data_IF_242081676485
#
_entry.id   IF_242081676485
#
_cell.length_a   1.000
_cell.length_b   1.000
_cell.length_c   1.000
_cell.angle_alpha   90.00
_cell.angle_beta   90.00
_cell.angle_gamma   90.00
#
_symmetry.space_group_name_H-M   'P 1'
#
loop_
_entity.id
_entity.type
_entity.pdbx_description
1 polymer ?
#
# COMPACT_ATOMS: atom_id res chain seq x y z
N UNK A 1 23.98 7.22 -14.93
CA UNK A 1 23.28 6.14 -13.64
C UNK A 1 21.91 7.61 -13.89
N UNK A 2 20.87 6.66 -14.73
CA UNK A 2 19.71 7.10 -15.38
C UNK A 2 18.81 6.57 -13.80
N UNK A 3 18.42 7.77 -13.30
CA UNK A 3 16.77 7.52 -11.92
C UNK A 3 15.74 7.22 -13.37
N UNK A 4 15.22 5.88 -13.66
CA UNK A 4 13.84 5.97 -14.05
C UNK A 4 13.11 6.71 -12.46
N UNK A 5 12.31 7.90 -12.47
CA UNK A 5 11.45 8.34 -12.06
C UNK A 5 10.40 7.32 -12.35
N UNK A 6 10.04 6.51 -11.17
CA UNK A 6 9.01 5.55 -11.48
C UNK A 6 7.52 7.00 -10.83
N UNK A 7 6.63 7.60 -12.01
CA UNK A 7 5.87 8.45 -11.57
C UNK A 7 4.65 7.41 -11.54
N UNK A 8 3.83 7.13 -10.31
CA UNK A 8 2.71 6.68 -9.80
C UNK A 8 2.19 6.95 -9.14
N UNK A 9 1.04 6.74 -8.71
CA UNK A 9 0.43 6.44 -7.30
C UNK A 9 0.99 4.77 -6.76
N UNK A 10 1.03 4.83 -5.40
CA UNK A 10 1.79 3.72 -4.77
C UNK A 10 0.83 2.59 -4.28
N UNK A 11 1.00 1.28 -4.98
CA UNK A 11 0.30 0.11 -4.50
C UNK A 11 1.00 -0.56 -3.68
N UNK A 12 0.21 -1.14 -2.13
CA UNK A 12 0.95 -1.96 -1.54
C UNK A 12 0.43 -3.42 -1.90
N UNK A 13 0.91 -4.60 -2.30
CA UNK A 13 1.07 -5.67 -2.81
C UNK A 13 0.83 -7.16 -2.10
N UNK A 14 0.72 -8.65 -1.95
CA UNK A 14 0.68 -9.43 -1.00
C UNK A 14 2.20 -9.59 -0.36
N UNK A 15 3.51 -9.31 -0.65
CA UNK A 15 4.42 -9.64 0.10
C UNK A 15 4.15 -8.31 1.37
N UNK A 16 3.32 -7.60 1.34
CA UNK A 16 2.85 -6.93 2.94
C UNK A 16 2.07 -7.52 3.69
N UNK A 17 1.41 -9.04 3.17
CA UNK A 17 0.30 -9.57 4.24
C UNK A 17 1.05 -10.20 5.49
N UNK A 18 0.92 -9.82 6.73
CA UNK A 18 1.36 -10.10 7.74
C UNK A 18 2.32 -9.58 7.76
N UNK A 19 2.76 -8.66 7.52
CA UNK A 19 4.34 -7.92 7.73
C UNK A 19 3.78 -6.62 8.32
N UNK A 20 3.18 -5.83 7.58
CA UNK A 20 2.83 -4.59 8.04
C UNK A 20 3.72 -3.82 8.81
N UNK A 21 4.87 -3.59 8.75
CA UNK A 21 6.12 -3.08 9.09
C UNK A 21 5.76 -1.32 9.38
N UNK A 22 4.91 -0.73 9.05
CA UNK A 22 4.38 0.61 9.29
C UNK A 22 5.38 1.67 8.39
N UNK A 23 6.37 1.57 8.04
CA UNK A 23 7.98 2.07 7.81
C UNK A 23 7.30 3.13 6.64
N UNK A 24 6.61 2.54 5.72
CA UNK A 24 6.07 3.03 4.47
C UNK A 24 4.97 4.06 5.12
N UNK A 25 4.42 4.37 6.58
CA UNK A 25 3.39 4.91 6.82
C UNK A 25 4.26 6.49 7.23
N UNK A 26 5.34 6.17 8.17
CA UNK A 26 6.38 7.59 8.95
C UNK A 26 6.76 8.08 7.67
N UNK A 27 7.17 7.60 6.54
CA UNK A 27 7.65 8.55 5.32
C UNK A 27 6.28 9.04 4.39
N UNK A 28 5.08 8.94 4.73
CA UNK A 28 4.47 9.05 3.57
C UNK A 28 3.90 10.44 3.73
N UNK A 29 3.71 12.09 3.05
CA UNK A 29 3.56 12.96 3.39
C UNK A 29 2.29 13.80 3.04
N UNK A 30 1.33 12.27 3.16
CA UNK A 30 0.07 12.91 2.59
C UNK A 30 -0.20 12.25 3.10
N UNK A 31 -0.12 11.16 4.17
CA UNK A 31 -0.76 10.13 5.20
C UNK A 31 -1.66 9.26 4.28
N UNK A 32 -1.48 9.30 3.36
CA UNK A 32 -2.26 8.08 2.54
C UNK A 32 -2.68 6.76 2.88
N UNK A 33 -1.89 6.13 3.34
CA UNK A 33 -1.86 4.50 3.74
C UNK A 33 -2.42 4.42 5.20
N UNK A 34 -3.64 3.29 5.12
CA UNK A 34 -4.67 3.13 6.02
C UNK A 34 -4.31 1.65 6.29
N UNK A 35 -4.31 1.31 7.62
CA UNK A 35 -4.78 0.07 8.07
C UNK A 35 -6.46 0.03 8.56
N UNK A 36 -6.86 -1.26 8.02
CA UNK A 36 -8.57 -1.90 8.61
C UNK A 36 -8.83 -1.98 10.18
N UNK A 37 -9.40 -1.01 10.51
CA UNK A 37 -10.03 -1.53 11.90
C UNK A 37 -11.50 -2.42 11.57
N UNK A 38 -11.63 -3.56 11.98
CA UNK A 38 -12.26 -4.17 11.20
C UNK A 38 -13.44 -3.98 12.55
N UNK A 39 -13.95 -4.02 14.34
CA UNK A 39 -14.66 -3.63 14.98
C UNK A 39 -15.22 -2.26 14.37
N UNK A 40 -14.33 -1.19 13.83
CA UNK A 40 -15.17 0.06 13.73
C UNK A 40 -15.61 0.34 12.23
N UNK A 41 -15.22 -0.97 11.26
CA UNK A 41 -15.24 -0.59 9.94
C UNK A 41 -14.76 0.41 9.22
N UNK A 42 -13.34 0.88 10.00
CA UNK A 42 -12.94 1.99 9.22
C UNK A 42 -11.38 1.64 8.46
N UNK A 43 -10.87 2.28 8.01
CA UNK A 43 -9.94 2.67 7.39
C UNK A 43 -9.08 4.01 7.99
N UNK A 44 -8.05 3.49 9.15
CA UNK A 44 -7.41 4.18 9.83
C UNK A 44 -6.11 4.25 9.27
N UNK A 45 -5.65 5.99 9.12
CA UNK A 45 -4.12 6.58 9.17
C UNK A 45 -3.45 6.70 10.47
N UNK A 46 -1.88 6.86 10.15
CA UNK A 46 -1.57 6.89 11.69
C UNK A 46 -2.13 7.74 12.18
N UNK A 47 -2.03 7.47 13.83
CA UNK A 47 -2.32 8.14 14.86
C UNK A 47 -1.19 8.91 14.81
N UNK A 48 -1.41 10.35 14.69
CA UNK A 48 0.03 11.41 14.99
C UNK A 48 0.68 11.25 16.81
N UNK A 49 2.05 11.19 16.30
CA UNK A 49 2.68 10.54 17.75
C UNK A 49 2.26 10.95 19.37
N UNK A 50 1.62 10.89 19.94
CA UNK A 50 1.51 11.38 20.95
C UNK A 50 -0.12 12.31 21.41
N UNK A 51 -1.02 11.92 20.21
CA UNK A 51 -2.29 12.97 20.11
C UNK A 51 -3.69 11.04 20.41
N UNK A 52 -3.33 10.10 20.24
CA UNK A 52 -4.23 9.18 20.69
C UNK A 52 -5.44 9.22 19.95
N UNK A 53 -5.70 9.81 18.90
CA UNK A 53 -6.53 9.96 17.56
C UNK A 53 -5.60 10.00 15.96
N UNK A 54 -6.61 8.79 15.57
CA UNK A 54 -5.70 8.86 13.71
C UNK A 54 -6.20 10.51 13.37
N UNK A 55 -5.04 10.57 12.43
CA UNK A 55 -5.14 11.93 11.85
C UNK A 55 -6.07 11.98 10.60
N UNK A 56 -6.11 10.74 9.78
CA UNK A 56 -7.47 10.93 8.87
C UNK A 56 -8.29 9.26 8.93
N UNK A 57 -9.65 8.98 8.49
CA UNK A 57 -10.14 7.92 8.49
C UNK A 57 -11.21 7.83 7.27
N UNK A 58 -11.01 6.60 6.85
CA UNK A 58 -12.61 6.45 5.49
C UNK A 58 -13.37 5.18 6.23
N UNK A 59 -14.63 5.45 6.07
CA UNK A 59 -15.45 3.91 5.83
C UNK A 59 -14.97 3.31 4.99
N UNK A 60 -14.87 1.97 5.36
CA UNK A 60 -14.32 0.52 4.39
C UNK A 60 -15.69 0.40 3.95
N UNK A 61 -15.53 0.10 2.57
CA UNK A 61 -16.38 -1.16 1.90
C UNK A 61 -15.85 -2.32 2.91
N UNK A 62 -16.50 -3.02 3.08
CA UNK A 62 -16.50 -4.27 4.31
C UNK A 62 -16.22 -5.33 3.62
N UNK A 63 -17.14 -5.33 2.42
CA UNK A 63 -16.87 -6.34 1.13
C UNK A 63 -15.60 -6.70 0.35
N UNK A 64 -14.94 -5.78 0.81
CA UNK A 64 -13.47 -5.32 -0.30
C UNK A 64 -12.72 -5.58 0.97
N UNK A 65 -12.72 -4.91 2.14
CA UNK A 65 -11.89 -4.67 3.36
C UNK A 65 -11.19 -6.43 3.76
N UNK A 66 -12.72 -6.71 4.09
CA UNK A 66 -12.41 -8.55 5.03
C UNK A 66 -11.90 -9.06 4.13
N UNK A 67 -11.16 -9.18 2.61
CA UNK A 67 -10.06 -9.88 2.07
C UNK A 67 -8.88 -10.11 2.59
N UNK A 68 -8.11 -9.40 2.73
CA UNK A 68 -7.10 -9.24 3.54
C UNK A 68 -7.51 -8.79 5.12
N UNK A 69 -8.35 -7.84 5.80
CA UNK A 69 -8.62 -7.30 6.36
C UNK A 69 -7.02 -6.32 7.32
N UNK A 70 -6.96 -6.82 8.24
CA UNK A 70 -6.26 -6.11 9.40
C UNK A 70 -4.57 -6.94 8.43
N UNK A 71 -4.45 -7.71 8.26
CA UNK A 71 -3.45 -8.60 7.43
C UNK A 71 -2.67 -7.47 6.27
N UNK A 72 -3.22 -6.70 5.61
CA UNK A 72 -2.59 -6.06 4.73
C UNK A 72 -3.20 -4.58 5.20
N UNK A 73 -2.13 -3.35 4.69
CA UNK A 73 -2.07 -1.78 4.84
C UNK A 73 -2.44 -1.77 3.08
N UNK A 74 -2.84 -0.35 3.19
CA UNK A 74 -3.82 -0.17 2.10
C UNK A 74 -3.23 1.40 1.46
N UNK A 75 -3.55 1.68 0.23
CA UNK A 75 -2.87 2.92 -0.21
C UNK A 75 -4.10 3.86 -0.24
N UNK A 76 -4.62 5.14 -0.02
CA UNK A 76 -5.92 5.30 -1.05
C UNK A 76 -5.67 6.25 -2.46
N UNK A 77 -5.57 5.45 -3.30
CA UNK A 77 -4.91 6.06 -4.78
C UNK A 77 -5.63 7.40 -4.59
N UNK A 78 -6.38 8.05 -4.66
CA UNK A 78 -6.90 9.52 -4.83
C UNK A 78 -6.23 10.38 -4.10
N UNK A 79 -5.65 10.22 -3.04
CA UNK A 79 -4.65 11.33 -2.23
C UNK A 79 -3.40 10.84 -2.25
N UNK A 80 -2.87 10.00 -2.55
CA UNK A 80 -1.48 9.55 -3.05
C UNK A 80 -1.09 10.75 -4.37
N UNK A 81 -0.26 11.76 -3.91
CA UNK A 81 0.71 12.21 -4.40
C UNK A 81 1.54 12.02 -5.28
N UNK A 82 1.85 10.53 -5.18
CA UNK A 82 2.81 10.06 -6.20
C UNK A 82 4.08 10.39 -5.77
N UNK A 83 4.67 11.31 -4.47
CA UNK A 83 5.93 11.42 -4.05
C UNK A 83 7.00 11.06 -3.98
N UNK A 84 6.44 9.35 -4.01
CA UNK A 84 7.70 8.33 -3.73
C UNK A 84 8.47 8.11 -2.80
N UNK A 85 7.93 8.66 -2.07
CA UNK A 85 9.40 8.47 -0.49
C UNK A 85 8.95 6.68 -0.35
N UNK A 86 7.48 6.12 0.23
CA UNK A 86 7.17 4.89 0.68
C UNK A 86 7.97 3.54 -0.41
N UNK A 87 8.39 4.37 -1.35
CA UNK A 87 8.46 3.14 -2.65
C UNK A 87 10.33 3.12 -2.58
N UNK A 88 10.57 3.64 -1.72
CA UNK A 88 12.12 3.39 -1.31
C UNK A 88 12.63 1.46 -0.93
N UNK A 89 13.27 1.05 -1.32
CA UNK A 89 13.46 -0.60 -0.74
C UNK A 89 14.36 -0.50 0.46
N UNK A 90 14.75 0.97 0.64
CA UNK A 90 15.34 1.00 2.16
C UNK A 90 13.81 0.94 3.63
N UNK A 91 13.13 1.24 2.69
CA UNK A 91 11.36 1.81 3.85
C UNK A 91 10.34 0.62 3.68
N UNK A 92 10.59 -0.31 2.64
CA UNK A 92 9.60 -1.76 2.92
C UNK A 92 10.62 -2.31 2.95
N UNK A 93 11.15 -3.37 3.97
CA UNK A 93 11.98 -4.68 4.05
C UNK A 93 11.74 -5.70 3.05
N UNK A 94 10.37 -5.39 2.50
CA UNK A 94 10.03 -7.09 1.73
C UNK A 94 9.29 -6.72 0.37
N UNK A 95 9.67 -5.39 0.15
CA UNK A 95 9.55 -4.45 -1.48
C UNK A 95 8.28 -4.60 -1.66
N UNK A 96 6.65 -4.70 -0.97
CA UNK A 96 5.30 -4.74 -1.34
C UNK A 96 4.50 -3.77 -2.20
N UNK A 97 6.01 -2.86 -2.21
CA UNK A 97 5.21 -1.35 -2.91
C UNK A 97 5.69 -0.81 -4.06
N UNK A 98 4.98 -0.95 -4.89
CA UNK A 98 4.66 -0.42 -6.99
C UNK A 98 4.13 0.67 -7.19
N UNK A 99 5.03 1.25 -8.00
CA UNK A 99 3.88 2.44 -8.32
C UNK A 99 3.01 1.65 -9.19
N UNK A 100 1.55 2.37 -9.48
CA UNK A 100 0.28 1.22 -10.52
C UNK A 100 0.70 1.28 -11.88
N UNK A 101 1.66 2.44 -12.09
CA UNK A 101 1.83 2.02 -13.87
C UNK A 101 3.55 0.88 -13.98
N UNK A 102 3.78 0.55 -12.75
CA UNK A 102 5.05 0.07 -12.92
C UNK A 102 4.68 -1.44 -12.26
N UNK A 103 3.99 -2.02 -11.89
CA UNK A 103 3.60 -3.13 -11.45
C UNK A 103 3.78 -4.50 -12.17
N UNK A 104 3.91 -5.51 -10.99
CA UNK A 104 4.16 -7.06 -11.68
C UNK A 104 2.90 -7.37 -12.70
N UNK A 105 3.16 -7.32 -14.17
CA UNK A 105 1.64 -7.98 -15.03
C UNK A 105 1.78 -9.72 -15.01
N UNK A 106 2.39 -10.05 -14.14
CA UNK A 106 2.58 -11.94 -14.37
C UNK A 106 3.36 -12.15 -15.68
N UNK A 107 4.09 -11.73 -16.57
CA UNK A 107 4.53 -11.47 -17.86
C UNK A 107 5.85 -12.13 -17.64
N UNK A 108 6.93 -11.47 -16.18
CA UNK A 108 7.78 -11.81 -16.25
C UNK A 108 8.66 -13.25 -15.10
N UNK A 109 9.40 -14.19 -15.55
CA UNK A 109 9.95 -14.66 -14.48
C UNK A 109 11.09 -14.27 -13.61
N UNK A 110 11.46 -13.25 -14.05
CA UNK A 110 12.34 -12.50 -12.82
C UNK A 110 11.75 -11.88 -11.74
N UNK A 111 12.21 -11.39 -10.58
CA UNK A 111 11.77 -10.82 -9.80
C UNK A 111 11.80 -8.74 -10.30
N UNK A 112 10.82 -8.24 -9.75
CA UNK A 112 10.35 -6.95 -10.26
C UNK A 112 11.03 -6.49 -9.22
N UNK A 113 11.44 -6.41 -7.82
CA UNK A 113 12.14 -5.99 -6.75
C UNK A 113 12.95 -7.18 -6.17
N UNK A 114 14.69 -6.77 -5.77
CA UNK A 114 15.26 -8.24 -5.04
C UNK A 114 14.68 -8.23 -3.68
N UNK A 115 13.76 -7.61 -2.89
CA UNK A 115 13.29 -7.62 -1.65
C UNK A 115 11.82 -8.40 -1.63
N UNK A 116 11.21 -8.51 -2.91
CA UNK A 116 10.35 -9.19 -3.18
C UNK A 116 10.55 -10.52 -3.81
N UNK A 117 10.09 -11.59 -2.89
CA UNK A 117 10.44 -13.18 -3.22
C UNK A 117 9.32 -13.79 -4.44
N UNK A 118 7.84 -12.74 -4.67
CA UNK A 118 6.97 -13.14 -6.03
C UNK A 118 7.39 -12.94 -7.08
N UNK A 119 7.12 -13.98 -7.81
CA UNK A 119 7.50 -14.16 -9.52
C UNK A 119 6.55 -14.12 -10.07
N UNK A 120 6.15 -14.08 -11.16
CA UNK A 120 5.03 -14.20 -12.03
C UNK A 120 3.59 -14.57 -11.47
N UNK A 121 3.29 -13.20 -10.84
CA UNK A 121 2.07 -12.75 -10.32
C UNK A 121 1.46 -11.46 -10.59
N UNK A 122 0.58 -11.58 -11.23
CA UNK A 122 -0.34 -9.95 -11.89
C UNK A 122 -0.43 -9.61 -10.53
N UNK A 123 0.08 -8.18 -9.78
CA UNK A 123 -0.07 -7.56 -8.89
C UNK A 123 -1.22 -6.56 -9.50
N UNK A 124 -1.95 -6.07 -10.82
CA UNK A 124 -2.91 -5.16 -10.84
C UNK A 124 -3.82 -5.28 -10.15
N UNK A 125 -4.28 -6.39 -10.05
CA UNK A 125 -5.49 -6.83 -8.90
C UNK A 125 -5.25 -5.75 -7.75
N UNK A 126 -4.04 -5.57 -7.22
CA UNK A 126 -4.09 -4.90 -5.79
C UNK A 126 -4.31 -3.52 -5.94
N UNK A 127 -4.14 -2.80 -7.09
CA UNK A 127 -4.56 -1.73 -7.35
C UNK A 127 -6.40 -1.26 -7.43
N UNK A 128 -6.77 -2.39 -8.13
CA UNK A 128 -8.17 -2.21 -8.19
C UNK A 128 -8.84 -2.75 -6.55
N UNK A 129 -8.17 -3.38 -6.43
CA UNK A 129 -8.24 -3.96 -4.41
C UNK A 129 -8.37 -2.95 -3.68
N UNK A 130 -7.61 -1.79 -3.67
CA UNK A 130 -7.14 -0.62 -2.91
C UNK A 130 -8.32 0.42 -3.62
N UNK A 131 -8.50 0.54 -4.26
CA UNK A 131 -9.90 1.25 -4.62
C UNK A 131 -11.01 0.50 -4.38
N UNK A 132 -11.35 -0.36 -4.06
CA UNK A 132 -12.56 -0.96 -3.85
C UNK A 132 -13.05 -0.61 -2.41
N UNK A 133 -11.81 -1.09 -1.78
CA UNK A 133 -11.90 -0.69 -0.20
C UNK A 133 -12.36 0.32 0.14
N UNK A 134 -11.61 1.44 -0.50
CA UNK A 134 -12.11 3.10 -0.44
C UNK A 134 -13.06 3.30 -0.61
N UNK A 135 -14.12 2.47 -1.20
CA UNK A 135 -15.45 2.66 -2.55
C UNK A 135 -16.77 2.74 -1.15
N UNK A 136 -16.43 2.88 -0.13
CA UNK A 136 -17.27 2.88 1.19
C UNK A 136 -17.98 4.27 1.50
#
# INVERSE_FOLDING_TARGET
MRTAVVSGVAVITEACLDVNDRSCVDVCPVQCIYEFDEPSNLLVSEMRAGSGVAERTHTANAGAATVFGASLLYVHLDECTSCAACLQTSVCPVGAIYAEGHMPDGSSAAPYNLNDPTIGHDHSWFAQHSRNVFAG
#
